data_IF_642967124554
#
_entry.id   IF_642967124554
#
_cell.length_a   1.000
_cell.length_b   1.000
_cell.length_c   1.000
_cell.angle_alpha   90.00
_cell.angle_beta   90.00
_cell.angle_gamma   90.00
#
_symmetry.space_group_name_H-M   'P 1'
#
loop_
_entity.id
_entity.type
_entity.pdbx_description
1 polymer ?
#
# COMPACT_ATOMS: atom_id res chain seq x y z
N UNK A 1 4.69 -15.44 -11.83
CA UNK A 1 4.60 -14.16 -11.93
C UNK A 1 5.31 -13.37 -10.44
N UNK A 2 5.99 -12.41 -11.12
CA UNK A 2 7.51 -11.96 -10.43
C UNK A 2 6.15 -10.16 -9.73
N UNK A 3 6.02 -9.91 -8.43
CA UNK A 3 5.35 -8.92 -8.06
C UNK A 3 5.29 -7.92 -8.53
N UNK A 4 5.38 -6.94 -9.11
CA UNK A 4 5.92 -5.51 -9.85
C UNK A 4 6.66 -5.01 -8.76
N UNK A 5 8.01 -4.40 -9.21
CA UNK A 5 8.62 -3.56 -8.35
C UNK A 5 7.96 -2.52 -7.80
N UNK A 6 7.76 -2.03 -6.50
CA UNK A 6 7.25 -1.20 -6.05
C UNK A 6 7.87 0.50 -6.32
N UNK A 7 7.12 1.66 -7.30
CA UNK A 7 8.14 2.37 -7.24
C UNK A 7 8.43 3.39 -6.25
N UNK A 8 9.53 3.93 -6.41
CA UNK A 8 10.38 4.82 -5.20
C UNK A 8 9.43 5.78 -4.39
N UNK A 9 8.54 6.17 -5.18
CA UNK A 9 7.40 7.27 -4.34
C UNK A 9 6.38 6.78 -3.63
N UNK A 10 6.07 5.19 -4.05
CA UNK A 10 5.21 4.48 -3.26
C UNK A 10 5.74 3.58 -1.60
N UNK A 11 7.07 3.71 -2.17
CA UNK A 11 7.95 2.29 -1.13
C UNK A 11 8.41 3.59 0.37
N UNK A 12 8.27 5.12 -0.37
CA UNK A 12 8.70 5.88 0.69
C UNK A 12 7.43 6.22 1.52
N UNK A 13 6.04 6.20 0.75
CA UNK A 13 4.67 5.95 1.50
C UNK A 13 5.12 4.81 2.63
N UNK A 14 4.97 3.83 1.81
CA UNK A 14 4.92 2.49 2.93
C UNK A 14 5.62 2.72 4.19
N UNK A 15 7.09 3.40 4.25
CA UNK A 15 7.64 3.53 5.59
C UNK A 15 6.84 4.22 6.22
N UNK A 16 6.06 5.27 5.85
CA UNK A 16 5.48 6.38 6.44
C UNK A 16 3.86 6.02 7.20
N UNK A 17 3.61 4.72 6.86
CA UNK A 17 2.07 4.14 7.38
C UNK A 17 2.64 3.26 8.58
N UNK A 18 1.59 4.12 9.61
CA UNK A 18 1.71 3.41 11.09
C UNK A 18 1.88 1.82 11.35
N UNK A 19 2.08 1.25 11.77
CA UNK A 19 1.69 -0.33 11.99
C UNK A 19 0.24 -0.71 12.86
N UNK A 20 -0.25 -1.95 12.24
CA UNK A 20 -1.06 -2.25 12.78
C UNK A 20 -2.27 -1.54 12.66
N UNK A 21 -2.88 -0.32 11.87
CA UNK A 21 -4.18 0.15 11.58
C UNK A 21 -4.40 -0.19 10.24
N UNK A 22 -5.88 0.34 9.86
CA UNK A 22 -6.10 0.07 8.41
C UNK A 22 -6.01 1.16 7.83
N UNK A 23 -5.78 1.02 6.53
CA UNK A 23 -4.98 1.74 5.68
C UNK A 23 -6.69 1.99 4.27
N UNK A 24 -6.67 3.89 4.25
CA UNK A 24 -7.42 3.61 2.94
C UNK A 24 -6.22 4.52 2.09
N UNK A 25 -6.26 3.86 0.80
CA UNK A 25 -5.23 4.68 -0.17
C UNK A 25 -6.34 5.09 -1.19
N UNK A 26 -6.49 6.74 -1.57
CA UNK A 26 -7.20 7.07 -2.20
C UNK A 26 -6.64 7.88 -3.35
N UNK A 27 -7.19 7.84 -4.83
CA UNK A 27 -6.79 7.76 -5.80
C UNK A 27 -5.66 7.10 -6.28
N UNK A 28 -6.35 5.45 -5.82
CA UNK A 28 -4.74 4.86 -5.58
C UNK A 28 -4.14 4.44 -7.28
N UNK A 29 -3.13 3.79 -6.93
CA UNK A 29 -2.09 3.39 -8.43
C UNK A 29 -1.93 1.96 -8.15
N UNK A 30 -3.09 1.50 -9.47
CA UNK A 30 -3.03 0.19 -9.27
C UNK A 30 -3.40 -0.50 -7.91
N UNK A 31 -4.15 -0.15 -6.54
CA UNK A 31 -3.61 -0.64 -5.32
C UNK A 31 -1.90 -0.85 -4.92
N UNK A 32 -1.19 -0.61 -5.45
CA UNK A 32 -0.11 -0.73 -5.67
C UNK A 32 0.59 -0.81 -3.73
N UNK A 33 0.41 0.44 -3.64
CA UNK A 33 0.53 0.91 -2.22
C UNK A 33 -0.24 -0.46 -0.75
N UNK A 34 -1.42 -0.16 -1.12
CA UNK A 34 -2.03 -0.89 -0.45
C UNK A 34 -1.68 -2.42 -0.18
N UNK A 35 -1.64 -3.02 -1.12
CA UNK A 35 -0.89 -4.47 -1.43
C UNK A 35 0.20 -4.57 -0.67
N UNK A 36 1.38 -3.48 -1.16
CA UNK A 36 2.77 -3.38 -0.44
C UNK A 36 2.01 -3.13 1.21
N UNK A 37 1.33 -2.35 1.54
CA UNK A 37 1.20 -2.02 3.12
C UNK A 37 0.63 -3.57 3.75
N UNK A 38 -0.28 -4.52 3.38
CA UNK A 38 -0.94 -5.79 3.63
C UNK A 38 0.16 -7.01 3.66
N UNK A 39 1.20 -7.33 2.78
CA UNK A 39 2.02 -8.08 2.18
C UNK A 39 3.09 -8.44 3.23
N UNK A 40 3.66 -6.93 3.08
CA UNK A 40 4.28 -6.92 4.37
C UNK A 40 3.92 -6.64 5.75
N UNK A 41 2.37 -6.74 6.11
CA UNK A 41 2.14 -6.76 7.90
C UNK A 41 2.18 -5.66 8.21
N UNK A 42 2.17 -4.65 7.15
CA UNK A 42 2.54 -2.79 7.90
C UNK A 42 0.93 -2.71 8.57
N UNK A 43 0.27 -3.24 7.57
CA UNK A 43 -1.21 -3.27 8.28
C UNK A 43 -2.42 -4.49 8.16
N UNK A 44 -3.08 -4.17 8.61
CA UNK A 44 -4.07 -5.81 8.74
C UNK A 44 -4.96 -5.77 7.73
N UNK A 45 -5.61 -4.85 7.21
CA UNK A 45 -6.15 -4.31 5.91
C UNK A 45 -6.25 -3.06 5.21
N UNK A 46 -6.65 -3.02 3.78
CA UNK A 46 -6.28 -1.70 3.43
C UNK A 46 -7.78 -1.64 2.44
N UNK A 47 -7.86 -0.58 1.71
CA UNK A 47 -9.05 -0.25 0.98
C UNK A 47 -8.30 0.51 -0.37
N UNK A 48 -8.46 0.11 -1.17
CA UNK A 48 -8.11 1.28 -2.32
C UNK A 48 -9.31 1.77 -3.12
N UNK A 49 -9.27 3.25 -3.00
CA UNK A 49 -10.81 3.49 -3.86
C UNK A 49 -9.98 4.61 -4.64
N UNK A 50 -10.88 4.65 -5.97
CA UNK A 50 -10.27 5.09 -7.74
C UNK A 50 -11.89 5.61 -8.15
N UNK A 51 -11.49 6.44 -8.88
CA UNK A 51 -12.91 6.97 -9.38
C UNK A 51 -13.30 5.57 -10.86
#
# INVERSE_FOLDING_TARGET
MTAPRLPARLLALLDLIPAGRSLVDVGCDHGLLAVAAVRSGRVPQAHGIDR
#
